data_IF_919297928676
#
_entry.id   IF_919297928676
#
_cell.length_a   1.000
_cell.length_b   1.000
_cell.length_c   1.000
_cell.angle_alpha   90.00
_cell.angle_beta   90.00
_cell.angle_gamma   90.00
#
_symmetry.space_group_name_H-M   'P 1'
#
loop_
_entity.id
_entity.type
_entity.pdbx_description
1 polymer ?
#
# COMPACT_ATOMS: atom_id res chain seq x y z
N UNK A 1 -18.55 25.25 21.03
CA UNK A 1 -17.52 25.61 20.23
C UNK A 1 -16.92 24.82 19.67
N UNK A 2 -16.40 24.75 18.44
CA UNK A 2 -15.62 23.54 17.83
C UNK A 2 -14.00 24.03 17.43
N UNK A 3 -12.80 23.37 18.62
CA UNK A 3 -11.19 23.85 18.15
C UNK A 3 -10.79 23.77 16.55
N UNK A 4 -11.44 22.33 15.74
CA UNK A 4 -10.92 21.98 14.96
C UNK A 4 -11.97 21.79 13.63
N UNK A 5 -12.06 22.77 12.43
CA UNK A 5 -13.40 22.29 11.22
C UNK A 5 -12.41 21.51 10.28
N UNK A 6 -12.76 20.44 10.06
CA UNK A 6 -12.47 19.87 9.04
C UNK A 6 -13.56 19.54 7.86
N UNK A 7 -12.55 19.87 6.71
CA UNK A 7 -13.64 19.87 5.45
C UNK A 7 -13.21 18.64 4.45
N UNK A 8 -13.81 17.87 4.11
CA UNK A 8 -14.10 17.15 3.81
C UNK A 8 -13.21 15.54 4.33
N UNK A 9 -14.64 14.46 3.90
CA UNK A 9 -14.92 13.26 4.72
C UNK A 9 -14.11 12.00 4.28
N UNK A 10 -12.94 12.06 3.28
CA UNK A 10 -11.47 11.27 2.55
C UNK A 10 -10.81 11.29 3.74
N UNK A 11 -10.17 9.63 3.20
CA UNK A 11 -9.64 9.18 4.50
C UNK A 11 -8.74 10.40 5.21
N UNK A 12 -7.74 11.38 4.24
CA UNK A 12 -7.45 12.24 4.85
C UNK A 12 -7.97 12.99 6.24
N UNK A 13 -9.37 13.35 5.63
CA UNK A 13 -10.40 14.56 6.83
C UNK A 13 -10.56 13.60 7.87
N UNK A 14 -11.30 12.25 7.94
CA UNK A 14 -11.55 11.38 8.79
C UNK A 14 -10.31 11.03 9.61
N UNK A 15 -8.80 10.73 9.15
CA UNK A 15 -7.54 10.30 9.60
C UNK A 15 -7.21 11.93 11.05
N UNK A 16 -7.47 12.56 10.06
CA UNK A 16 -6.96 14.13 11.10
C UNK A 16 -8.08 14.41 12.07
N UNK A 17 -9.76 14.44 12.07
CA UNK A 17 -11.09 14.45 12.75
C UNK A 17 -10.20 12.79 13.89
N UNK A 18 -10.18 11.79 13.51
CA UNK A 18 -10.04 10.91 14.58
C UNK A 18 -8.58 11.12 15.59
N UNK A 19 -7.42 11.83 15.05
CA UNK A 19 -6.43 11.96 15.91
C UNK A 19 -6.41 13.18 16.49
N UNK A 20 -7.51 14.16 16.23
CA UNK A 20 -7.66 15.55 16.69
C UNK A 20 -8.51 15.05 18.18
N UNK A 21 -9.47 14.28 17.47
CA UNK A 21 -10.33 13.94 19.01
C UNK A 21 -9.73 13.30 19.96
N UNK A 22 -8.89 12.46 19.67
CA UNK A 22 -8.11 11.26 20.49
C UNK A 22 -7.39 12.09 21.71
N UNK A 23 -7.12 13.44 20.66
CA UNK A 23 -6.04 14.62 21.94
C UNK A 23 -7.41 15.55 22.69
N UNK A 24 -8.53 15.02 22.58
CA UNK A 24 -9.86 15.63 23.42
C UNK A 24 -9.73 17.29 22.56
N UNK A 25 -9.66 17.20 21.38
CA UNK A 25 -10.16 18.50 20.85
C UNK A 25 -11.62 18.08 20.49
N UNK A 26 -12.22 19.10 20.28
CA UNK A 26 -13.72 19.42 19.95
C UNK A 26 -13.96 19.56 18.42
N UNK A 27 -13.74 18.53 17.41
CA UNK A 27 -13.99 18.33 15.89
C UNK A 27 -15.34 18.61 15.17
N UNK A 28 -15.20 19.33 14.45
CA UNK A 28 -16.44 18.85 13.69
C UNK A 28 -15.85 18.74 12.13
N UNK A 29 -16.50 17.81 11.90
CA UNK A 29 -16.17 17.40 10.19
C UNK A 29 -17.10 17.76 9.18
N UNK A 30 -17.10 18.33 8.09
CA UNK A 30 -18.28 18.33 7.43
C UNK A 30 -17.62 17.83 5.59
N UNK A 31 -18.53 16.96 5.40
CA UNK A 31 -18.64 16.39 4.54
C UNK A 31 -19.91 16.45 3.16
N UNK A 32 -20.03 16.97 1.64
CA UNK A 32 -20.77 17.27 1.23
C UNK A 32 -21.70 16.08 0.09
N UNK A 33 -21.12 14.94 0.58
CA UNK A 33 -21.45 13.93 0.17
C UNK A 33 -21.42 13.16 1.28
N UNK A 34 -21.60 11.72 0.48
CA UNK A 34 -21.36 10.51 1.46
C UNK A 34 -19.61 10.11 2.08
N UNK A 35 -19.35 10.29 3.25
CA UNK A 35 -17.95 9.77 3.75
C UNK A 35 -17.58 8.49 2.75
N UNK A 36 -16.26 8.75 2.18
CA UNK A 36 -15.22 8.36 1.46
C UNK A 36 -15.75 7.75 -0.10
N UNK A 37 -16.73 8.80 -0.09
CA UNK A 37 -17.66 8.86 -1.72
C UNK A 37 -16.58 9.14 -2.77
N UNK A 38 -15.39 9.44 -2.47
CA UNK A 38 -14.98 10.03 -3.72
C UNK A 38 -13.28 9.24 -4.07
N UNK A 39 -12.40 9.86 -4.23
CA UNK A 39 -10.85 9.30 -4.01
C UNK A 39 -10.66 8.53 -3.17
N UNK A 40 -11.12 8.25 -1.76
CA UNK A 40 -11.04 7.17 -0.99
C UNK A 40 -11.17 5.99 -1.63
N UNK A 41 -12.41 6.08 -2.03
CA UNK A 41 -13.20 4.13 -2.88
C UNK A 41 -12.82 3.75 -3.96
N UNK A 42 -11.77 5.28 -4.46
CA UNK A 42 -11.38 5.05 -5.92
C UNK A 42 -9.55 4.99 -6.40
N UNK A 43 -8.91 4.13 -5.26
CA UNK A 43 -7.73 4.35 -5.18
C UNK A 43 -7.03 2.92 -5.72
N UNK A 44 -6.10 2.45 -5.61
CA UNK A 44 -5.97 1.07 -5.95
C UNK A 44 -5.87 -0.04 -4.79
N UNK A 45 -6.62 0.53 -4.13
CA UNK A 45 -6.77 -0.44 -3.33
C UNK A 45 -5.31 -1.04 -2.50
N UNK A 46 -4.36 -0.39 -2.40
CA UNK A 46 -3.16 -0.88 -2.45
C UNK A 46 -2.27 -0.41 -0.84
N UNK A 47 -2.16 -0.72 -0.24
CA UNK A 47 -0.60 0.13 1.20
C UNK A 47 0.44 -0.53 0.10
N UNK A 48 1.36 0.27 -0.08
CA UNK A 48 2.28 -0.47 -0.36
C UNK A 48 3.97 0.61 -0.06
N UNK A 49 4.91 0.37 -0.01
CA UNK A 49 6.02 0.64 0.28
C UNK A 49 6.60 2.16 -1.17
N UNK A 50 5.63 1.76 -2.48
CA UNK A 50 5.99 2.48 -3.80
C UNK A 50 7.36 1.65 -4.06
N UNK A 51 7.42 0.46 -4.69
CA UNK A 51 9.01 0.28 -5.43
C UNK A 51 9.83 1.05 -6.15
N UNK A 52 9.17 2.06 -7.00
CA UNK A 52 9.50 3.19 -8.05
C UNK A 52 10.14 4.13 -7.20
N UNK A 53 9.64 4.18 -6.29
CA UNK A 53 10.05 5.22 -5.47
C UNK A 53 11.98 5.01 -5.37
N UNK A 54 12.44 3.90 -4.83
CA UNK A 54 13.43 3.53 -4.93
C UNK A 54 14.34 3.88 -6.32
N UNK A 55 14.24 4.10 -7.27
CA UNK A 55 14.79 4.96 -8.99
C UNK A 55 15.02 6.26 -8.55
N UNK A 56 14.25 7.14 -7.51
CA UNK A 56 14.38 8.64 -7.03
C UNK A 56 15.27 8.34 -5.88
N UNK A 57 15.73 7.49 -5.65
CA UNK A 57 16.32 7.05 -4.12
C UNK A 57 15.69 8.04 -2.35
N UNK A 58 14.77 7.85 -2.91
CA UNK A 58 13.87 7.95 -1.45
C UNK A 58 13.54 6.81 -0.62
N UNK A 59 14.63 6.76 -0.40
CA UNK A 59 14.73 5.41 0.67
C UNK A 59 13.78 5.66 1.68
N UNK A 60 14.25 7.38 2.39
CA UNK A 60 13.20 7.16 3.43
C UNK A 60 11.76 7.63 3.39
N UNK A 61 10.87 7.40 2.37
CA UNK A 61 10.07 7.79 2.15
C UNK A 61 9.23 6.05 2.16
N UNK A 62 10.10 4.94 1.17
CA UNK A 62 9.91 3.88 0.91
C UNK A 62 9.69 3.24 2.18
N UNK A 63 11.10 3.51 3.17
CA UNK A 63 11.16 2.89 4.40
C UNK A 63 9.34 3.12 5.58
N UNK A 64 9.11 4.80 5.64
CA UNK A 64 7.88 4.83 5.66
C UNK A 64 6.75 4.02 5.77
N UNK A 65 6.38 4.15 4.83
CA UNK A 65 5.58 3.24 3.64
C UNK A 65 5.32 2.09 4.38
N UNK A 66 6.85 1.47 4.38
CA UNK A 66 6.18 -0.31 4.49
C UNK A 66 6.33 -0.42 5.64
N UNK A 67 6.74 0.48 6.81
CA UNK A 67 6.55 0.22 8.09
C UNK A 67 5.20 0.66 8.49
N UNK A 68 4.27 1.59 8.04
CA UNK A 68 3.11 1.94 8.20
C UNK A 68 2.31 0.72 7.47
N UNK A 69 2.44 0.16 6.65
CA UNK A 69 2.03 -1.08 5.74
C UNK A 69 1.90 -1.95 6.69
N UNK A 70 2.90 -2.27 7.88
CA UNK A 70 2.92 -3.24 8.70
C UNK A 70 1.81 -3.27 9.81
N UNK A 71 2.14 -1.87 9.88
CA UNK A 71 1.37 -1.32 11.14
C UNK A 71 -0.26 -1.54 11.11
N UNK A 72 -0.49 -1.02 9.69
CA UNK A 72 -1.88 -1.33 9.11
C UNK A 72 -2.40 -2.40 9.19
N UNK A 73 -1.51 -3.44 8.51
CA UNK A 73 -1.80 -5.20 8.53
C UNK A 73 -2.56 -5.49 10.09
N UNK A 74 -1.36 -4.89 11.19
CA UNK A 74 -1.69 -5.23 12.55
C UNK A 74 -2.91 -5.34 12.90
N UNK A 75 -3.49 -3.51 12.47
CA UNK A 75 -4.79 -2.46 13.53
C UNK A 75 -5.84 -3.23 12.40
N UNK A 76 -6.10 -3.53 11.39
CA UNK A 76 -6.98 -3.80 10.41
C UNK A 76 -6.85 -4.88 9.47
N UNK A 77 -6.76 -6.21 10.42
CA UNK A 77 -6.90 -7.42 9.96
C UNK A 77 -7.52 -7.85 9.24
N UNK A 78 -8.86 -7.22 9.69
CA UNK A 78 -10.44 -7.63 8.69
C UNK A 78 -10.52 -7.15 7.41
N UNK A 79 -10.00 -5.86 6.94
CA UNK A 79 -9.80 -5.56 5.90
C UNK A 79 -9.04 -5.26 4.98
N UNK A 80 -7.65 -6.09 5.43
CA UNK A 80 -6.36 -5.93 4.84
C UNK A 80 -6.02 -7.43 4.42
N UNK A 81 -5.52 -7.76 3.23
CA UNK A 81 -4.77 -9.24 3.33
C UNK A 81 -3.79 -8.61 2.70
N UNK A 82 -2.55 -9.70 2.15
CA UNK A 82 -1.10 -10.00 1.66
C UNK A 82 -1.97 -10.33 0.51
N UNK A 83 -1.15 -9.58 -1.41
CA UNK A 83 -1.05 -10.18 -1.67
C UNK A 83 0.28 -10.17 -2.79
N UNK A 84 0.06 -11.16 -4.01
CA UNK A 84 1.74 -10.95 -4.54
C UNK A 84 1.22 -10.34 -5.62
N UNK A 85 2.30 -9.70 -5.98
CA UNK A 85 2.77 -9.21 -7.48
C UNK A 85 3.69 -9.70 -8.20
N UNK A 86 3.22 -9.77 -9.75
CA UNK A 86 4.57 -10.17 -10.41
C UNK A 86 4.93 -9.10 -11.24
N UNK A 87 6.41 -8.52 -10.83
CA UNK A 87 7.19 -7.57 -12.05
C UNK A 87 7.80 -8.81 -13.38
N UNK A 88 7.15 -8.47 -14.39
CA UNK A 88 7.53 -9.33 -15.41
C UNK A 88 9.44 -8.93 -16.05
N UNK A 89 10.12 -9.54 -16.02
CA UNK A 89 11.68 -8.95 -16.43
C UNK A 89 12.00 -9.11 -17.96
N UNK A 90 11.53 -7.95 -18.52
CA UNK A 90 11.69 -7.30 -19.64
C UNK A 90 13.26 -7.03 -19.89
N UNK A 91 14.29 -7.83 -20.56
CA UNK A 91 15.97 -7.38 -20.34
C UNK A 91 16.14 -5.77 -21.10
N UNK A 92 15.60 -5.74 -22.38
CA UNK A 92 15.49 -4.23 -22.74
C UNK A 92 14.84 -3.31 -22.26
N UNK A 93 13.94 -3.25 -20.84
CA UNK A 93 13.85 -2.45 -19.96
C UNK A 93 14.64 -1.95 -18.77
N UNK A 94 15.14 -3.01 -18.15
CA UNK A 94 15.76 -3.26 -17.20
C UNK A 94 16.68 -4.60 -16.59
N UNK A 95 18.57 -4.53 -16.12
CA UNK A 95 18.96 -5.12 -16.24
C UNK A 95 18.48 -6.11 -15.20
N UNK A 96 18.20 -7.28 -15.02
CA UNK A 96 17.82 -8.79 -14.02
C UNK A 96 18.20 -7.98 -12.13
N UNK A 97 19.50 -7.84 -12.31
CA UNK A 97 20.72 -7.63 -11.40
C UNK A 97 19.97 -6.31 -10.13
N UNK A 98 19.77 -5.56 -11.12
CA UNK A 98 18.67 -4.05 -10.65
C UNK A 98 18.08 -4.36 -10.21
N UNK A 99 17.08 -4.92 -10.67
CA UNK A 99 15.21 -5.14 -10.39
C UNK A 99 15.57 -6.14 -9.06
N UNK A 100 16.87 -7.17 -8.83
CA UNK A 100 17.09 -7.87 -7.96
C UNK A 100 17.64 -6.63 -6.42
N UNK A 101 18.43 -5.86 -6.65
CA UNK A 101 18.46 -4.96 -5.87
C UNK A 101 17.65 -4.12 -5.15
N UNK A 102 16.50 -3.71 -5.96
CA UNK A 102 15.97 -2.57 -5.64
C UNK A 102 14.51 -3.77 -4.95
N UNK A 103 14.47 -4.67 -5.13
CA UNK A 103 13.75 -5.58 -4.31
C UNK A 103 14.28 -6.13 -3.28
N UNK A 104 15.23 -6.66 -3.41
CA UNK A 104 16.59 -6.60 -1.97
C UNK A 104 16.12 -5.25 -1.20
N UNK A 105 16.38 -4.35 -1.35
CA UNK A 105 16.43 -2.84 -0.31
C UNK A 105 14.50 -2.62 0.08
N UNK A 106 14.06 -3.20 -1.07
CA UNK A 106 12.22 -3.13 -0.68
C UNK A 106 11.69 -3.94 0.67
N UNK A 107 12.51 -5.33 0.70
CA UNK A 107 12.22 -6.33 1.48
C UNK A 107 12.87 -5.86 2.74
N UNK A 108 13.63 -4.96 3.16
CA UNK A 108 14.46 -4.84 4.24
C UNK A 108 14.32 -3.61 4.49
N UNK A 109 13.97 -2.13 3.98
CA UNK A 109 14.19 -1.35 4.22
C UNK A 109 12.61 -0.97 5.40
N UNK A 110 12.05 -1.37 5.44
CA UNK A 110 10.45 -1.66 6.62
C UNK A 110 10.79 -2.26 7.97
N UNK A 111 11.97 -3.16 8.01
CA UNK A 111 12.57 -3.37 8.87
C UNK A 111 12.47 -5.35 9.05
N UNK A 112 11.72 -5.57 10.56
CA UNK A 112 10.84 -7.08 10.55
C UNK A 112 9.77 -7.03 9.66
N UNK A 113 9.33 -7.44 8.90
CA UNK A 113 7.91 -7.85 8.14
C UNK A 113 7.69 -9.00 8.11
N UNK A 114 6.20 -9.16 8.36
CA UNK A 114 5.30 -10.73 7.88
C UNK A 114 5.15 -11.17 6.63
N UNK A 115 5.62 -10.23 5.57
CA UNK A 115 5.39 -10.38 4.72
C UNK A 115 6.41 -11.60 3.85
N UNK A 116 6.35 -12.37 3.03
CA UNK A 116 7.40 -12.92 2.29
C UNK A 116 8.21 -12.08 1.43
N UNK A 117 9.72 -12.59 1.35
CA UNK A 117 10.58 -11.69 0.38
C UNK A 117 10.27 -12.25 -1.04
N UNK A 118 10.76 -11.31 -1.48
CA UNK A 118 10.87 -11.19 -3.18
C UNK A 118 11.81 -12.18 -3.77
N UNK A 119 11.04 -12.93 -5.03
CA UNK A 119 12.05 -13.90 -5.42
C UNK A 119 11.66 -13.92 -7.06
N UNK A 120 12.94 -14.39 -7.86
CA UNK A 120 12.93 -14.71 -8.99
C UNK A 120 12.30 -16.19 -9.34
N UNK A 121 11.47 -16.01 -10.10
CA UNK A 121 10.34 -16.78 -10.52
C UNK A 121 10.35 -17.35 -12.11
N UNK A 122 10.27 -18.62 -12.68
CA UNK A 122 9.44 -18.69 -14.07
C UNK A 122 8.38 -18.87 -14.37
N UNK A 123 7.81 -18.16 -14.97
CA UNK A 123 6.41 -17.63 -14.84
C UNK A 123 5.56 -19.37 -15.33
N UNK A 124 6.03 -19.92 -16.25
CA UNK A 124 6.02 -21.47 -16.89
C UNK A 124 5.71 -21.95 -15.62
N UNK A 125 7.02 -22.02 -14.74
CA UNK A 125 6.98 -23.56 -13.72
C UNK A 125 5.66 -22.59 -12.62
N UNK A 126 5.45 -21.39 -12.22
CA UNK A 126 4.70 -20.68 -10.91
C UNK A 126 2.92 -20.76 -11.36
N UNK A 127 3.01 -20.67 -12.92
CA UNK A 127 1.56 -21.04 -12.58
C UNK A 127 0.89 -21.65 -14.21
N UNK A 128 -0.52 -22.77 -14.01
CA UNK A 128 -0.53 -23.93 -14.70
C UNK A 128 -0.54 -23.25 -16.13
N UNK A 129 -1.42 -22.27 -16.25
CA UNK A 129 -1.59 -21.01 -17.55
C UNK A 129 -1.36 -19.96 -17.04
N UNK A 130 0.19 -19.54 -17.96
CA UNK A 130 0.97 -18.32 -18.02
C UNK A 130 -0.09 -17.28 -18.20
N UNK A 131 -0.59 -16.14 -17.25
CA UNK A 131 -1.67 -15.64 -17.57
C UNK A 131 -1.32 -13.92 -18.62
N UNK A 132 -0.13 -13.89 -19.00
CA UNK A 132 1.09 -13.22 -19.60
C UNK A 132 1.12 -13.29 -20.87
N UNK A 133 1.65 -12.54 -21.70
CA UNK A 133 2.46 -13.32 -23.08
C UNK A 133 3.53 -13.98 -23.33
N UNK A 134 3.39 -15.07 -24.22
CA UNK A 134 3.93 -16.19 -24.14
C UNK A 134 5.65 -15.64 -24.10
N UNK A 135 5.70 -14.34 -24.37
CA UNK A 135 7.39 -13.58 -24.69
C UNK A 135 7.77 -13.68 -23.05
N UNK A 136 6.82 -13.29 -22.14
CA UNK A 136 7.31 -13.23 -20.51
C UNK A 136 7.99 -14.71 -20.36
N UNK A 137 8.96 -14.92 -20.09
CA UNK A 137 9.71 -15.75 -19.86
C UNK A 137 9.83 -16.41 -17.65
N UNK A 138 9.76 -14.72 -17.53
CA UNK A 138 10.34 -15.29 -15.94
C UNK A 138 10.04 -13.40 -15.63
N UNK A 139 9.85 -13.47 -14.15
CA UNK A 139 9.87 -12.28 -13.50
C UNK A 139 10.48 -12.39 -12.22
N UNK A 140 9.61 -11.53 -10.93
CA UNK A 140 10.23 -11.04 -9.77
C UNK A 140 8.92 -11.24 -9.07
N UNK A 141 8.57 -11.99 -8.32
CA UNK A 141 7.02 -12.02 -7.20
C UNK A 141 7.74 -11.34 -6.15
N UNK A 142 6.84 -10.34 -5.37
CA UNK A 142 6.74 -9.67 -4.29
C UNK A 142 5.61 -9.69 -3.51
N UNK A 143 5.34 -9.35 -2.26
CA UNK A 143 4.14 -9.04 -1.71
C UNK A 143 4.39 -7.66 -1.35
N UNK A 144 2.72 -7.22 -1.25
CA UNK A 144 2.02 -6.08 -0.71
C UNK A 144 1.10 -6.41 -0.28
N UNK A 145 0.22 -5.57 0.32
CA UNK A 145 -1.08 -5.57 1.43
C UNK A 145 -2.19 -4.88 0.45
N UNK A 146 -3.21 -5.50 0.32
CA UNK A 146 -4.68 -4.77 -0.17
C UNK A 146 -5.29 -4.30 0.59
N UNK A 147 -6.50 -3.38 1.08
CA UNK A 147 -7.03 -3.09 1.49
C UNK A 147 -8.44 -2.81 0.99
N UNK A 148 -9.51 -2.44 1.73
CA UNK A 148 -10.42 -2.40 1.53
C UNK A 148 -10.48 -0.51 1.93
N UNK A 149 -10.09 0.40 0.52
CA UNK A 149 -9.89 1.70 0.78
C UNK A 149 -11.04 2.55 1.62
N UNK A 150 -12.15 2.19 1.10
CA UNK A 150 -13.80 2.74 1.64
C UNK A 150 -13.89 2.41 3.02
N UNK A 151 -14.20 0.91 3.34
CA UNK A 151 -14.14 0.14 5.02
C UNK A 151 -13.22 0.87 5.86
N UNK A 152 -11.74 1.04 5.30
CA UNK A 152 -10.70 2.10 6.17
C UNK A 152 -10.97 3.13 6.29
N UNK A 153 -11.32 4.08 5.38
CA UNK A 153 -11.74 5.07 5.27
C UNK A 153 -13.21 5.27 6.87
N UNK A 154 -14.29 4.76 6.47
CA UNK A 154 -15.33 4.90 7.66
C UNK A 154 -15.10 4.08 8.66
N UNK A 155 -14.24 3.70 9.21
CA UNK A 155 -13.59 2.73 10.36
C UNK A 155 -13.02 4.16 11.25
N UNK A 156 -12.57 4.78 10.10
CA UNK A 156 -11.34 6.03 11.25
C UNK A 156 -12.57 7.15 11.44
N UNK A 157 -13.84 7.12 10.77
CA UNK A 157 -14.89 7.92 10.99
C UNK A 157 -15.50 7.03 12.19
N UNK A 158 -15.52 6.20 12.36
CA UNK A 158 -16.51 5.22 13.39
C UNK A 158 -15.62 5.42 14.62
N UNK A 159 -14.47 5.70 14.71
CA UNK A 159 -13.66 5.52 16.19
C UNK A 159 -13.33 6.92 16.96
#
# INVERSE_FOLDING_TARGET
>A
MYDVLIIGGGINGVGIARDAVGRGLNTCLIEKGDIASQTSSWSTKLIHGGIRYLENYDFKLVRESLKERDIIKKIAPHITKPIKFVLPHVPSLRSSWMIRIGLFLYDRLGGKSSFERSKFIYLNQQFDENPLKENFKSGYMYSDLFVDDSRLALLNAED
#
